data_IF_033133666843
#
_entry.id   IF_033133666843
#
_cell.length_a   1.000
_cell.length_b   1.000
_cell.length_c   1.000
_cell.angle_alpha   90.00
_cell.angle_beta   90.00
_cell.angle_gamma   90.00
#
_symmetry.space_group_name_H-M   'P 1'
#
loop_
_entity.id
_entity.type
_entity.pdbx_description
1 polymer ?
#
# COMPACT_ATOMS: atom_id res chain seq x y z
N UNK A 1 7.24 37.01 50.17
CA UNK A 1 6.24 36.63 49.66
C UNK A 1 6.59 35.79 48.45
N UNK A 2 6.08 34.31 49.00
CA UNK A 2 6.34 32.91 48.43
C UNK A 2 5.45 32.56 47.50
N UNK A 3 5.79 32.66 46.11
CA UNK A 3 5.37 32.28 45.13
C UNK A 3 5.40 30.49 44.29
N UNK A 4 4.51 29.61 45.83
CA UNK A 4 4.54 28.40 45.02
C UNK A 4 4.51 28.32 43.53
N UNK A 5 5.38 27.54 43.22
CA UNK A 5 5.17 26.95 41.20
C UNK A 5 3.83 26.56 41.51
N UNK A 6 3.18 26.65 40.34
CA UNK A 6 1.92 25.91 40.06
C UNK A 6 2.67 24.65 39.66
N UNK A 7 1.40 23.28 40.42
CA UNK A 7 1.65 22.15 40.20
C UNK A 7 1.61 21.32 38.60
N UNK A 8 2.20 20.91 37.73
CA UNK A 8 1.92 20.48 36.49
C UNK A 8 1.10 19.64 36.55
N UNK A 9 0.17 19.36 35.81
CA UNK A 9 -1.08 18.61 35.75
C UNK A 9 -0.22 17.36 35.11
N UNK A 10 -0.51 16.32 35.39
CA UNK A 10 -0.20 15.15 35.28
C UNK A 10 -0.66 14.65 33.88
N UNK A 11 0.37 14.31 32.95
CA UNK A 11 -0.20 14.27 31.34
C UNK A 11 -1.56 13.50 31.41
N UNK A 12 -3.07 14.19 31.12
CA UNK A 12 -4.03 12.80 30.83
C UNK A 12 -3.55 11.92 29.76
N UNK A 13 -4.02 10.68 30.40
CA UNK A 13 -4.17 9.04 29.30
C UNK A 13 -4.68 9.99 28.06
N UNK A 14 -4.31 9.87 27.04
CA UNK A 14 -4.84 10.35 25.82
C UNK A 14 -5.50 9.44 25.04
N UNK A 15 -6.76 9.21 25.25
CA UNK A 15 -7.40 7.91 24.31
C UNK A 15 -6.55 7.84 23.06
N UNK A 16 -6.64 6.97 22.79
CA UNK A 16 -5.88 6.95 21.28
C UNK A 16 -7.19 7.41 20.50
N UNK A 17 -6.15 8.36 19.45
CA UNK A 17 -7.32 8.44 18.58
C UNK A 17 -7.78 8.10 17.18
N UNK A 18 -8.76 8.53 16.91
CA UNK A 18 -9.57 7.72 15.68
C UNK A 18 -9.18 8.00 14.49
N UNK A 19 -8.78 7.16 13.56
CA UNK A 19 -7.51 7.18 12.78
C UNK A 19 -8.25 8.09 11.64
N UNK A 20 -9.31 8.61 11.57
CA UNK A 20 -9.51 10.20 10.71
C UNK A 20 -8.88 11.13 11.17
N UNK A 21 -8.67 11.11 12.83
CA UNK A 21 -7.85 12.18 13.02
C UNK A 21 -6.78 12.16 13.66
N UNK A 22 -6.39 10.71 13.47
CA UNK A 22 -4.87 10.66 13.67
C UNK A 22 -4.35 11.19 12.10
N UNK A 23 -4.82 10.72 10.77
CA UNK A 23 -4.76 11.26 9.46
C UNK A 23 -4.37 12.92 9.04
N UNK A 24 -5.47 13.31 10.07
CA UNK A 24 -4.87 14.98 9.81
C UNK A 24 -3.91 15.60 10.66
N UNK A 25 -3.49 14.91 11.95
CA UNK A 25 -2.82 15.49 13.13
C UNK A 25 -1.53 14.88 13.00
N UNK A 26 -1.44 13.80 12.44
CA UNK A 26 -0.27 12.73 12.52
C UNK A 26 1.12 13.50 11.34
N UNK A 27 2.09 13.84 12.16
CA UNK A 27 3.42 14.59 11.52
C UNK A 27 3.65 16.17 11.45
N UNK A 28 2.78 16.17 12.06
CA UNK A 28 2.22 18.02 12.61
C UNK A 28 2.48 18.64 14.14
N UNK A 29 3.34 17.25 14.84
CA UNK A 29 3.17 18.22 16.29
C UNK A 29 3.81 18.78 16.44
N UNK A 30 5.08 19.53 15.62
CA UNK A 30 5.64 20.35 15.90
C UNK A 30 5.52 21.92 14.81
N UNK A 31 4.91 22.13 14.68
CA UNK A 31 4.25 23.25 13.87
C UNK A 31 4.06 24.44 14.33
N UNK A 32 3.64 24.16 15.37
CA UNK A 32 2.91 24.98 16.78
C UNK A 32 4.09 26.22 17.31
N UNK A 33 5.10 25.12 17.47
CA UNK A 33 6.08 25.89 17.89
C UNK A 33 7.33 26.26 16.94
N UNK A 34 6.85 25.52 16.15
CA UNK A 34 7.60 26.85 14.63
C UNK A 34 6.78 27.80 13.97
N UNK A 35 5.72 28.27 14.57
CA UNK A 35 4.56 29.40 14.43
C UNK A 35 4.36 29.01 12.81
N UNK A 36 3.86 27.43 12.21
CA UNK A 36 3.36 27.15 11.13
C UNK A 36 1.77 26.46 11.50
N UNK A 37 1.01 26.65 10.19
CA UNK A 37 0.10 25.83 10.40
C UNK A 37 -0.28 24.93 9.36
N UNK A 38 0.55 25.23 8.25
CA UNK A 38 0.85 24.20 7.15
C UNK A 38 2.42 23.42 7.45
N UNK A 39 2.62 21.90 6.99
CA UNK A 39 3.92 21.72 6.55
C UNK A 39 4.95 22.33 6.10
N UNK A 40 6.10 22.57 6.52
CA UNK A 40 7.38 23.55 5.52
C UNK A 40 7.73 22.02 4.75
N UNK A 41 8.69 22.70 3.67
CA UNK A 41 9.20 21.84 2.53
C UNK A 41 10.60 22.18 2.65
N UNK A 42 11.09 21.57 2.51
CA UNK A 42 12.54 21.32 3.37
C UNK A 42 13.40 20.63 1.81
N UNK A 43 13.75 21.54 0.83
CA UNK A 43 14.41 21.07 -0.26
C UNK A 43 16.21 20.99 -0.37
N UNK A 44 16.48 21.36 0.86
CA UNK A 44 18.08 21.37 1.06
C UNK A 44 18.68 19.98 1.07
N UNK A 45 19.95 20.09 0.32
CA UNK A 45 20.47 18.52 -0.23
C UNK A 45 21.61 18.61 1.10
N UNK A 46 21.99 20.01 1.18
CA UNK A 46 23.37 19.54 1.98
C UNK A 46 22.69 20.95 3.39
N UNK A 47 22.89 20.71 4.99
CA UNK A 47 22.87 21.71 5.93
C UNK A 47 24.17 22.20 6.00
N UNK A 48 24.32 23.30 6.64
CA UNK A 48 25.73 23.77 7.41
C UNK A 48 25.77 22.86 8.49
N UNK A 49 27.43 22.64 8.55
CA UNK A 49 27.79 22.23 9.67
C UNK A 49 28.80 23.37 10.36
N UNK A 50 28.59 23.87 11.56
CA UNK A 50 29.79 24.52 12.31
C UNK A 50 30.47 23.55 13.44
N UNK A 51 29.62 22.13 13.62
CA UNK A 51 30.75 21.34 14.48
C UNK A 51 31.00 20.50 13.77
N UNK A 52 31.77 20.04 12.93
CA UNK A 52 32.24 18.93 12.21
C UNK A 52 32.78 17.83 12.97
N UNK A 53 32.99 17.85 14.33
CA UNK A 53 33.33 16.47 15.46
C UNK A 53 31.85 15.76 15.56
N UNK A 54 31.24 16.96 16.14
CA UNK A 54 29.84 16.48 16.19
C UNK A 54 29.14 15.50 15.56
N UNK A 55 29.35 16.28 13.90
CA UNK A 55 28.42 15.72 13.10
C UNK A 55 29.70 14.68 12.61
N UNK A 56 30.86 14.26 12.28
CA UNK A 56 31.10 12.64 12.26
C UNK A 56 30.59 11.71 13.28
N UNK A 57 30.53 12.25 14.57
CA UNK A 57 30.07 11.33 15.82
C UNK A 57 28.72 11.15 15.32
N UNK A 58 27.98 11.49 14.74
CA UNK A 58 26.12 11.38 14.42
C UNK A 58 26.10 10.71 12.79
N UNK A 59 27.53 10.52 12.36
CA UNK A 59 27.16 9.84 11.12
C UNK A 59 27.71 8.98 11.40
N UNK A 60 28.79 8.48 12.56
CA UNK A 60 29.29 7.16 12.74
C UNK A 60 28.16 6.75 13.39
N UNK A 61 27.71 7.35 14.52
CA UNK A 61 26.34 6.44 15.06
C UNK A 61 25.23 5.67 13.92
N UNK A 62 24.99 6.98 13.01
CA UNK A 62 24.42 6.45 12.09
C UNK A 62 24.78 5.18 11.10
N UNK A 63 25.69 5.09 10.77
CA UNK A 63 26.29 3.66 10.38
C UNK A 63 26.87 2.87 11.05
N UNK A 64 26.36 2.71 12.32
CA UNK A 64 26.86 1.79 13.05
C UNK A 64 25.18 1.42 13.57
N UNK A 65 24.35 1.84 13.56
CA UNK A 65 23.11 1.75 14.26
C UNK A 65 22.09 2.19 13.25
N UNK A 66 22.09 2.78 12.46
CA UNK A 66 20.69 2.87 11.22
C UNK A 66 20.07 3.64 12.01
N UNK A 67 20.00 4.10 13.16
CA UNK A 67 19.25 5.31 14.24
C UNK A 67 19.40 6.45 13.69
N UNK A 68 18.30 6.96 13.51
CA UNK A 68 18.49 8.75 12.70
C UNK A 68 18.89 9.69 14.76
N UNK A 69 19.90 10.10 13.91
CA UNK A 69 20.61 10.86 14.63
C UNK A 69 19.97 12.03 15.59
N UNK A 70 20.44 13.00 16.56
CA UNK A 70 19.55 13.64 16.89
C UNK A 70 20.66 14.77 16.60
N UNK A 71 19.81 15.65 16.32
CA UNK A 71 20.42 17.30 16.24
C UNK A 71 20.13 17.50 14.96
N UNK A 72 20.73 18.86 14.15
CA UNK A 72 20.55 19.00 12.70
C UNK A 72 20.81 18.10 11.58
N UNK A 73 19.65 18.00 10.64
CA UNK A 73 20.39 17.21 9.59
C UNK A 73 21.67 17.15 9.17
N UNK A 74 22.19 16.58 8.51
CA UNK A 74 23.64 16.53 8.09
C UNK A 74 23.75 16.55 6.04
N UNK A 75 23.24 15.72 5.79
CA UNK A 75 22.60 15.82 3.73
C UNK A 75 21.39 14.86 3.36
N UNK A 76 20.56 15.27 3.15
CA UNK A 76 19.49 15.11 2.64
C UNK A 76 19.07 13.50 2.11
N UNK A 77 19.98 12.47 1.86
CA UNK A 77 20.25 11.34 1.71
C UNK A 77 20.25 10.41 2.92
N UNK A 78 20.72 10.96 4.00
CA UNK A 78 20.51 10.77 5.26
C UNK A 78 19.18 10.85 5.94
N UNK A 79 18.71 11.99 5.95
CA UNK A 79 17.35 12.05 6.68
C UNK A 79 16.94 13.49 6.02
N UNK A 80 15.57 13.91 5.93
CA UNK A 80 14.93 15.33 5.55
C UNK A 80 13.96 15.46 6.10
N UNK A 81 13.73 16.40 6.59
CA UNK A 81 12.29 16.83 7.92
C UNK A 81 11.06 17.08 6.84
N UNK A 82 11.03 17.07 5.68
CA UNK A 82 9.73 16.98 5.28
C UNK A 82 9.16 15.54 4.95
N UNK A 83 10.01 14.74 4.56
CA UNK A 83 10.28 13.14 4.42
C UNK A 83 9.98 12.43 5.90
N UNK A 84 10.37 12.44 6.99
CA UNK A 84 10.49 12.75 7.85
C UNK A 84 8.83 12.43 8.07
N UNK A 85 8.19 13.76 8.16
CA UNK A 85 6.76 14.17 8.40
C UNK A 85 5.45 12.78 7.84
N UNK A 86 6.18 12.56 6.77
CA UNK A 86 5.53 11.59 6.01
C UNK A 86 5.49 10.35 6.77
N UNK A 87 6.95 9.71 6.91
CA UNK A 87 6.87 8.88 7.39
C UNK A 87 6.46 8.42 8.94
N UNK A 88 6.48 9.74 9.97
CA UNK A 88 5.89 9.82 11.01
C UNK A 88 4.15 9.26 11.19
N UNK A 89 3.71 9.89 9.84
CA UNK A 89 2.58 10.20 9.73
C UNK A 89 1.98 8.93 9.70
N UNK A 90 2.10 7.91 8.50
CA UNK A 90 2.37 6.57 8.14
C UNK A 90 2.35 5.35 9.50
N UNK A 91 3.63 5.72 9.89
CA UNK A 91 3.60 4.99 11.13
C UNK A 91 2.59 4.84 12.24
N UNK A 92 2.08 5.82 12.38
CA UNK A 92 0.65 5.77 13.22
C UNK A 92 -0.24 5.37 12.60
N UNK A 93 -0.59 5.80 11.30
CA UNK A 93 -1.80 5.38 10.80
C UNK A 93 -1.69 3.58 10.51
N UNK A 94 -0.88 3.08 10.65
CA UNK A 94 -0.46 1.90 10.76
C UNK A 94 0.01 0.82 12.16
N UNK A 95 0.17 1.91 12.84
CA UNK A 95 0.37 1.58 14.19
C UNK A 95 1.02 1.04 14.40
N UNK A 96 2.50 1.04 13.68
CA UNK A 96 4.03 0.15 13.76
C UNK A 96 4.54 1.19 14.46
N UNK A 97 5.65 0.89 14.88
CA UNK A 97 6.67 2.05 15.50
C UNK A 97 7.79 2.86 15.02
N UNK A 98 7.96 2.56 13.55
CA UNK A 98 8.54 3.34 12.59
C UNK A 98 8.12 2.97 11.05
N UNK A 99 8.47 4.13 10.22
CA UNK A 99 8.51 3.87 8.84
C UNK A 99 9.18 4.81 8.03
N UNK A 100 9.56 4.00 6.78
CA UNK A 100 11.14 4.40 5.92
C UNK A 100 10.35 4.12 4.92
N UNK A 101 10.72 5.92 3.79
CA UNK A 101 10.12 5.70 3.11
C UNK A 101 11.02 5.88 1.56
N UNK A 102 10.53 5.44 0.66
CA UNK A 102 11.30 5.57 -0.91
C UNK A 102 11.29 5.86 -2.35
N UNK A 103 11.95 6.25 -3.23
CA UNK A 103 11.29 6.38 -4.24
C UNK A 103 10.04 5.87 -4.76
N UNK A 104 9.92 4.70 -4.53
CA UNK A 104 9.11 3.81 -5.37
C UNK A 104 8.90 3.08 -4.22
N UNK A 105 7.34 1.77 -4.61
CA UNK A 105 6.99 0.65 -3.70
C UNK A 105 7.89 -0.37 -4.13
N UNK A 106 8.65 -0.38 -5.31
CA UNK A 106 9.61 -1.25 -5.80
C UNK A 106 11.05 -1.22 -5.28
N UNK A 107 11.27 -0.10 -4.94
CA UNK A 107 12.75 0.52 -4.22
C UNK A 107 12.16 -0.11 -2.75
N UNK A 108 11.21 0.42 -2.09
CA UNK A 108 11.12 -0.16 -0.79
C UNK A 108 10.72 -1.49 -0.66
N UNK A 109 10.16 -2.95 -1.95
CA UNK A 109 10.35 -4.06 -1.68
C UNK A 109 11.94 -4.60 -1.80
N UNK A 110 12.60 -4.03 -2.47
CA UNK A 110 13.93 -3.89 -3.33
C UNK A 110 14.86 -3.70 -1.44
N UNK A 111 14.18 -2.34 -1.12
CA UNK A 111 15.46 -2.50 0.27
C UNK A 111 14.73 -3.55 1.21
N UNK A 112 13.57 -3.77 1.28
CA UNK A 112 13.30 -5.63 2.50
C UNK A 112 14.36 -6.68 1.89
N UNK A 113 14.40 -6.68 0.63
CA UNK A 113 15.01 -7.51 0.34
C UNK A 113 16.00 -7.81 0.39
N UNK A 114 17.32 -6.77 0.03
CA UNK A 114 18.53 -6.47 0.59
C UNK A 114 18.68 -6.49 2.02
N UNK A 115 18.11 -5.87 3.10
CA UNK A 115 18.15 -5.92 4.17
C UNK A 115 18.69 -7.49 5.02
N UNK A 116 17.25 -7.95 4.32
CA UNK A 116 17.31 -9.53 4.52
C UNK A 116 18.50 -9.89 3.86
N UNK A 117 18.67 -10.30 3.03
CA UNK A 117 20.14 -10.50 2.10
C UNK A 117 21.29 -10.23 2.79
N UNK A 118 21.39 -9.35 3.47
CA UNK A 118 22.33 -8.82 4.14
C UNK A 118 22.87 -9.62 5.08
N UNK A 119 22.00 -10.12 5.99
CA UNK A 119 22.67 -10.98 7.25
C UNK A 119 21.87 -12.64 6.79
N UNK A 120 22.28 -12.72 5.35
CA UNK A 120 22.39 -14.25 4.75
C UNK A 120 21.52 -14.86 4.25
N UNK A 121 20.18 -14.04 4.70
CA UNK A 121 18.81 -14.94 4.97
C UNK A 121 17.88 -14.41 3.38
N UNK A 122 18.75 -15.23 2.35
CA UNK A 122 18.13 -14.86 1.36
C UNK A 122 16.74 -15.76 0.21
N UNK A 123 16.39 -16.28 0.99
CA UNK A 123 15.44 -17.22 0.91
C UNK A 123 14.25 -16.53 1.13
N UNK A 124 12.76 -16.67 0.22
CA UNK A 124 11.44 -15.83 0.59
C UNK A 124 10.39 -17.22 0.29
N UNK A 125 9.60 -17.39 0.97
CA UNK A 125 8.05 -17.58 0.75
C UNK A 125 7.10 -16.85 0.32
N UNK A 126 6.49 -17.24 -0.84
CA UNK A 126 5.57 -16.14 -1.26
C UNK A 126 4.09 -17.09 -1.77
N UNK A 127 3.20 -16.06 -1.34
CA UNK A 127 2.01 -16.42 -2.00
C UNK A 127 1.55 -15.69 -3.25
N UNK A 128 1.39 -16.51 -4.76
CA UNK A 128 0.65 -15.75 -5.42
C UNK A 128 -1.37 -15.47 -5.64
N UNK A 129 -1.54 -14.53 -6.14
CA UNK A 129 -0.84 -13.55 -7.18
C UNK A 129 -0.57 -12.72 -6.04
N UNK A 130 1.00 -12.14 -6.43
CA UNK A 130 1.30 -10.60 -6.33
C UNK A 130 1.34 -9.57 -7.10
N UNK A 131 1.66 -8.23 -7.15
CA UNK A 131 1.65 -7.13 -7.93
C UNK A 131 2.66 -7.93 -9.23
N UNK A 132 2.55 -7.59 -10.34
CA UNK A 132 3.41 -8.35 -11.52
C UNK A 132 5.14 -7.74 -11.42
N UNK A 133 5.37 -6.71 -10.80
CA UNK A 133 6.39 -6.57 -10.75
C UNK A 133 7.44 -7.13 -9.81
N UNK A 134 6.60 -7.18 -8.27
CA UNK A 134 6.56 -7.78 -7.24
C UNK A 134 7.32 -9.29 -7.51
N UNK A 135 5.98 -10.22 -8.30
CA UNK A 135 6.23 -11.63 -8.79
C UNK A 135 7.82 -11.65 -9.89
N UNK A 136 7.59 -10.94 -10.44
CA UNK A 136 9.00 -10.76 -11.55
C UNK A 136 10.47 -10.53 -10.53
N UNK A 137 10.66 -10.14 -9.92
CA UNK A 137 11.66 -9.22 -8.96
C UNK A 137 11.83 -10.62 -7.63
N UNK A 138 10.98 -11.21 -7.78
CA UNK A 138 11.07 -12.46 -6.64
C UNK A 138 11.47 -13.48 -8.12
N UNK A 139 11.08 -14.05 -8.74
CA UNK A 139 10.95 -15.23 -9.55
C UNK A 139 12.44 -15.03 -10.65
N UNK A 140 13.00 -13.91 -11.02
CA UNK A 140 13.96 -13.37 -11.73
C UNK A 140 15.36 -14.13 -11.06
N UNK A 141 15.24 -13.64 -9.89
CA UNK A 141 16.05 -13.69 -9.02
C UNK A 141 17.57 -12.57 -8.79
N UNK A 142 17.03 -11.60 -9.26
CA UNK A 142 18.01 -10.20 -9.54
C UNK A 142 18.42 -9.82 -8.96
N UNK A 143 18.09 -9.80 -7.22
CA UNK A 143 19.15 -9.52 -6.05
C UNK A 143 19.52 -10.67 -5.50
N UNK A 144 19.58 -11.87 -5.96
CA UNK A 144 20.74 -13.17 -5.58
C UNK A 144 19.20 -13.69 -4.23
N UNK A 145 18.20 -13.61 -4.52
CA UNK A 145 17.13 -14.07 -3.63
C UNK A 145 16.90 -15.50 -4.99
N UNK A 146 16.49 -16.22 -3.96
CA UNK A 146 15.60 -17.32 -4.08
C UNK A 146 14.08 -17.65 -3.49
N UNK A 147 13.13 -17.70 -4.31
CA UNK A 147 11.68 -17.82 -3.88
C UNK A 147 11.52 -19.06 -4.27
N UNK A 148 10.56 -19.40 -3.13
CA UNK A 148 9.44 -20.83 -3.10
C UNK A 148 7.88 -19.88 -3.09
N UNK A 149 7.19 -20.14 -4.41
CA UNK A 149 5.89 -20.13 -4.22
C UNK A 149 5.46 -21.42 -3.51
N UNK A 150 4.01 -20.59 -3.08
CA UNK A 150 3.13 -21.75 -1.91
C UNK A 150 1.62 -20.98 -1.86
N UNK A 151 1.27 -21.77 -1.75
CA UNK A 151 -0.51 -21.25 -0.83
C UNK A 151 -0.55 -21.03 0.60
N UNK A 152 -1.42 -20.24 0.97
CA UNK A 152 -1.32 -20.26 2.63
C UNK A 152 -0.89 -21.39 3.43
N UNK A 153 -1.60 -22.22 2.95
CA UNK A 153 -1.45 -23.83 3.82
C UNK A 153 -0.43 -24.07 3.86
N UNK A 154 0.35 -24.19 3.10
CA UNK A 154 1.92 -24.72 2.75
C UNK A 154 3.14 -23.79 2.70
N UNK A 155 2.73 -22.47 3.51
CA UNK A 155 3.80 -21.65 4.23
C UNK A 155 5.19 -22.61 4.86
N UNK A 156 4.09 -23.49 5.93
CA UNK A 156 5.05 -23.81 6.96
C UNK A 156 5.88 -24.85 6.69
N UNK A 157 5.65 -25.36 5.76
CA UNK A 157 6.77 -26.54 5.09
C UNK A 157 7.48 -26.18 4.08
N UNK A 158 7.23 -24.70 3.86
CA UNK A 158 8.42 -23.92 2.53
C UNK A 158 9.35 -23.06 3.38
N UNK A 159 9.00 -23.37 4.29
CA UNK A 159 10.33 -22.59 5.69
C UNK A 159 11.59 -23.16 5.76
N UNK A 160 12.18 -22.49 5.21
CA UNK A 160 13.88 -23.17 5.58
C UNK A 160 14.85 -22.75 6.36
N UNK A 161 15.79 -23.00 7.10
CA UNK A 161 16.72 -22.09 7.79
C UNK A 161 17.23 -21.08 7.12
N UNK A 162 17.21 -20.84 5.96
CA UNK A 162 17.66 -19.20 5.12
C UNK A 162 16.35 -18.66 5.14
N UNK A 163 15.16 -18.68 5.28
CA UNK A 163 14.09 -17.89 5.21
C UNK A 163 14.07 -17.03 5.46
N UNK A 164 14.55 -15.86 5.07
CA UNK A 164 14.25 -14.41 5.80
C UNK A 164 13.06 -13.43 5.51
N UNK A 165 12.05 -13.98 5.10
CA UNK A 165 10.66 -13.66 4.60
C UNK A 165 9.91 -14.36 3.93
N UNK A 166 8.30 -14.01 4.19
CA UNK A 166 7.33 -14.43 3.91
C UNK A 166 6.86 -13.42 3.62
N UNK A 167 5.81 -13.34 1.94
CA UNK A 167 5.37 -12.49 1.46
C UNK A 167 4.00 -12.53 1.08
N UNK A 168 2.84 -11.48 1.19
CA UNK A 168 1.76 -11.94 1.09
C UNK A 168 1.79 -10.39 0.17
N UNK A 169 0.40 -10.36 -0.39
CA UNK A 169 -0.35 -9.40 -0.96
C UNK A 169 -2.01 -9.40 -0.55
N UNK A 170 -2.71 -8.73 -0.01
CA UNK A 170 -3.94 -9.24 0.46
C UNK A 170 -4.48 -7.67 0.98
N UNK A 171 -5.91 -7.09 0.19
CA UNK A 171 -6.45 -7.64 -1.15
C UNK A 171 -5.29 -8.09 -2.60
N UNK A 172 -5.19 -8.98 -2.71
CA UNK A 172 -4.21 -8.92 -3.68
C UNK A 172 -4.26 -8.59 -5.24
N UNK A 173 -3.50 -8.16 -6.24
CA UNK A 173 -3.45 -8.08 -7.34
C UNK A 173 -3.55 -9.01 -8.63
N UNK A 174 -4.45 -8.62 -9.22
CA UNK A 174 -5.71 -8.48 -9.78
C UNK A 174 -6.93 -8.84 -9.31
N UNK A 175 -6.77 -10.15 -8.67
CA UNK A 175 -8.27 -11.14 -7.96
C UNK A 175 -8.43 -10.62 -6.88
N UNK A 176 -8.54 -9.66 -6.20
CA UNK A 176 -9.27 -9.82 -5.31
C UNK A 176 -9.10 -10.15 -4.42
N UNK A 177 -7.98 -11.49 -4.10
CA UNK A 177 -8.27 -12.68 -3.75
C UNK A 177 -8.10 -12.26 -1.75
N UNK A 178 -8.74 -12.41 -0.72
CA UNK A 178 -8.35 -12.10 0.54
C UNK A 178 -8.00 -13.12 1.11
N UNK A 179 -6.50 -13.07 1.94
CA UNK A 179 -5.85 -13.78 3.12
C UNK A 179 -6.07 -13.34 4.51
N UNK A 180 -6.01 -14.22 5.51
CA UNK A 180 -5.90 -14.70 6.81
C UNK A 180 -4.79 -14.08 7.56
N UNK A 181 -4.66 -12.26 7.19
CA UNK A 181 -2.88 -12.24 7.99
C UNK A 181 -2.91 -13.07 9.17
N UNK A 182 -3.24 -13.42 10.50
CA UNK A 182 -3.76 -13.63 11.32
C UNK A 182 -2.81 -15.28 11.35
N UNK A 183 -3.74 -16.39 10.31
CA UNK A 183 -3.13 -17.18 10.11
C UNK A 183 -1.78 -16.94 9.88
N UNK A 184 -1.53 -16.75 8.62
CA UNK A 184 -0.63 -16.62 7.77
C UNK A 184 0.64 -16.24 8.49
N UNK A 185 0.31 -15.01 9.57
CA UNK A 185 1.75 -14.71 10.93
C UNK A 185 1.59 -15.88 11.80
N UNK A 186 0.77 -16.98 12.33
CA UNK A 186 1.25 -17.82 12.73
C UNK A 186 1.70 -18.89 12.23
N UNK A 187 1.36 -19.11 11.00
CA UNK A 187 2.10 -20.37 10.02
C UNK A 187 3.78 -19.80 9.62
N UNK A 188 3.87 -18.57 9.77
CA UNK A 188 5.43 -17.86 9.60
C UNK A 188 6.23 -18.46 10.95
N UNK A 189 6.07 -18.71 12.19
CA UNK A 189 6.44 -19.05 13.32
C UNK A 189 7.39 -17.59 13.33
N UNK A 190 8.91 -17.85 13.63
CA UNK A 190 9.86 -16.91 14.24
C UNK A 190 10.06 -15.80 12.28
N UNK A 191 10.09 -16.21 11.36
CA UNK A 191 9.97 -15.32 10.21
C UNK A 191 9.27 -14.68 10.18
N UNK A 192 9.81 -13.47 9.66
CA UNK A 192 9.03 -12.36 9.43
C UNK A 192 7.84 -11.92 8.33
N UNK A 193 6.46 -11.76 8.56
CA UNK A 193 5.37 -11.74 7.47
C UNK A 193 5.58 -10.22 7.18
N UNK A 194 6.19 -10.25 5.78
CA UNK A 194 5.51 -8.63 5.13
C UNK A 194 3.96 -8.80 4.39
N UNK A 195 3.46 -8.20 4.64
CA UNK A 195 1.93 -7.57 3.98
C UNK A 195 2.24 -6.61 3.24
N UNK A 196 1.89 -6.98 1.48
CA UNK A 196 1.57 -5.73 0.48
C UNK A 196 0.09 -5.06 0.65
N UNK A 197 0.22 -4.06 1.29
CA UNK A 197 -1.16 -2.90 2.02
C UNK A 197 -1.90 -1.75 0.98
N UNK A 198 -1.39 -1.98 0.05
CA UNK A 198 -1.18 -1.02 -0.78
C UNK A 198 -2.55 -0.86 -1.41
N UNK A 199 -3.83 -1.82 -1.32
CA UNK A 199 -4.95 -2.10 -1.48
C UNK A 199 -6.00 -1.14 -0.71
N UNK A 200 -5.80 -1.99 0.50
CA UNK A 200 -6.50 -1.99 1.96
C UNK A 200 -6.35 -0.66 2.16
N UNK A 201 -5.06 -0.08 2.24
CA UNK A 201 -4.63 1.31 3.09
C UNK A 201 -4.75 0.88 4.83
N UNK A 202 -4.31 1.71 5.42
CA UNK A 202 -4.65 1.56 7.25
C UNK A 202 -6.03 1.93 7.52
N UNK A 203 -6.80 2.61 6.31
CA UNK A 203 -8.17 2.84 6.23
C UNK A 203 -9.21 1.59 6.70
N UNK A 204 -8.78 0.56 5.61
CA UNK A 204 -9.43 -0.71 5.54
C UNK A 204 -8.91 -2.01 6.50
N UNK A 205 -7.71 -2.00 6.84
CA UNK A 205 -6.61 -3.03 7.62
C UNK A 205 -5.79 -2.35 8.13
N UNK A 206 -5.15 -2.89 9.19
CA UNK A 206 -3.62 -2.34 9.93
C UNK A 206 -2.68 -4.42 10.05
N UNK A 207 -2.30 -4.18 9.28
CA UNK A 207 -1.78 -5.98 9.04
C UNK A 207 -0.55 -6.29 10.32
N UNK A 208 -0.42 -4.78 11.15
CA UNK A 208 0.32 -5.08 12.08
C UNK A 208 -0.52 -5.89 13.42
N UNK A 209 -1.64 -5.00 13.60
CA UNK A 209 -2.96 -5.81 14.40
C UNK A 209 -3.06 -7.11 14.48
N UNK A 210 -2.79 -7.66 13.12
CA UNK A 210 -2.77 -9.52 12.82
C UNK A 210 -1.48 -10.34 12.79
N UNK A 211 -0.42 -9.27 13.16
CA UNK A 211 1.07 -9.84 13.51
C UNK A 211 2.09 -9.70 12.08
N UNK A 212 1.48 -9.30 11.54
CA UNK A 212 2.61 -8.62 10.34
C UNK A 212 3.54 -8.13 10.88
N UNK A 213 5.06 -8.10 10.43
CA UNK A 213 6.07 -7.07 10.91
C UNK A 213 6.58 -6.43 10.61
N UNK A 214 6.34 -6.78 8.68
CA UNK A 214 6.12 -5.17 7.94
C UNK A 214 5.17 -5.15 6.88
N UNK A 215 5.13 -4.25 7.18
CA UNK A 215 4.26 -3.30 6.07
C UNK A 215 4.23 -2.71 4.87
N UNK A 216 4.16 -2.96 3.45
CA UNK A 216 5.10 -2.30 2.72
C UNK A 216 3.42 -1.85 1.72
N UNK A 217 3.47 -0.16 1.29
CA UNK A 217 3.06 0.45 0.58
C UNK A 217 3.54 0.47 -1.09
N UNK A 218 2.92 0.72 -1.89
CA UNK A 218 3.18 1.92 -3.07
C UNK A 218 2.43 2.71 -2.74
N UNK A 219 3.06 4.11 -1.84
CA UNK A 219 2.40 5.34 -1.84
C UNK A 219 2.11 6.13 -2.75
N UNK A 220 2.67 5.64 -3.92
CA UNK A 220 2.00 6.39 -5.61
C UNK A 220 0.58 6.10 -5.66
N UNK A 221 0.34 5.17 -4.73
CA UNK A 221 -1.89 4.69 -4.69
C UNK A 221 -2.79 5.76 -3.80
N UNK A 222 -3.47 5.22 -3.00
CA UNK A 222 -4.58 5.84 -2.35
C UNK A 222 -3.40 6.64 -1.50
N UNK A 223 -2.24 6.42 -0.71
CA UNK A 223 -1.80 7.20 0.42
C UNK A 223 -1.23 8.17 -0.73
N UNK A 224 -0.82 8.85 -1.90
CA UNK A 224 -0.58 10.13 -2.24
C UNK A 224 -2.46 10.36 -3.07
N UNK A 225 -3.10 9.83 -3.86
CA UNK A 225 -4.23 9.52 -4.07
C UNK A 225 -4.69 10.68 -5.08
N UNK A 226 -3.92 11.39 -5.69
CA UNK A 226 -3.94 12.36 -6.49
C UNK A 226 -3.40 11.76 -7.95
N UNK A 227 -2.78 11.13 -8.50
CA UNK A 227 -2.29 10.11 -9.74
C UNK A 227 -0.88 11.16 -9.87
N UNK A 228 -0.47 12.02 -8.64
CA UNK A 228 0.79 13.40 -8.66
C UNK A 228 1.90 12.84 -8.49
N UNK A 229 2.00 12.27 -7.67
CA UNK A 229 3.24 11.17 -6.90
C UNK A 229 3.71 9.84 -6.75
N UNK A 230 4.64 9.22 -7.32
CA UNK A 230 5.48 8.73 -6.69
C UNK A 230 6.46 8.29 -5.66
N UNK A 231 6.14 7.15 -4.91
CA UNK A 231 6.96 7.10 -3.82
C UNK A 231 6.79 5.49 -3.14
N UNK A 232 7.08 4.69 -2.29
CA UNK A 232 7.02 3.72 -1.57
C UNK A 232 7.46 3.52 0.21
N UNK A 233 6.84 3.19 0.85
CA UNK A 233 7.12 2.98 2.37
C UNK A 233 6.81 1.70 3.00
N UNK A 234 7.84 1.61 3.64
CA UNK A 234 7.47 0.41 5.07
C UNK A 234 7.08 0.97 6.22
N UNK A 235 6.26 0.44 6.58
CA UNK A 235 6.11 0.56 8.15
C UNK A 235 6.62 -0.92 9.31
N UNK A 236 7.12 -1.10 10.12
CA UNK A 236 7.88 -2.08 10.86
C UNK A 236 8.24 -1.59 12.42
N UNK A 237 8.97 -2.51 13.05
CA UNK A 237 9.59 -2.26 14.20
C UNK A 237 10.45 -1.13 13.79
N UNK A 238 11.41 -0.90 15.11
CA UNK A 238 12.46 0.20 14.74
C UNK A 238 13.61 -0.14 14.40
N UNK A 239 14.03 -1.14 15.18
CA UNK A 239 15.10 -2.11 14.62
C UNK A 239 15.18 -2.65 13.19
N UNK A 240 14.24 -2.93 12.57
CA UNK A 240 14.23 -3.15 10.93
C UNK A 240 14.29 -1.71 10.17
N UNK A 241 13.60 -1.01 10.88
CA UNK A 241 13.77 0.58 10.07
C UNK A 241 15.00 1.13 10.05
N UNK A 242 15.97 0.64 11.01
CA UNK A 242 17.29 1.02 11.10
C UNK A 242 17.76 0.35 10.62
N UNK A 243 18.14 -0.63 10.19
CA UNK A 243 18.41 -1.49 8.96
C UNK A 243 18.35 -0.95 7.35
N UNK A 244 17.13 -0.74 7.37
CA UNK A 244 16.33 0.13 6.41
C UNK A 244 16.97 1.43 5.71
N UNK A 245 16.73 2.43 6.89
CA UNK A 245 17.70 3.36 6.31
C UNK A 245 19.50 3.14 6.05
N UNK A 246 19.74 2.60 6.53
CA UNK A 246 21.37 2.29 6.18
C UNK A 246 21.28 1.33 4.70
N UNK A 247 20.11 0.89 4.18
CA UNK A 247 19.76 0.39 2.83
C UNK A 247 19.84 1.84 1.99
N UNK A 248 18.23 2.57 2.58
CA UNK A 248 18.33 3.25 1.58
C UNK A 248 19.68 4.20 1.13
N UNK A 249 20.09 4.91 2.73
CA UNK A 249 21.34 5.42 2.46
C UNK A 249 22.51 5.40 1.40
N UNK A 250 22.79 3.70 1.31
CA UNK A 250 23.72 2.89 0.47
C UNK A 250 23.30 2.78 -0.81
N UNK A 251 21.95 2.77 -1.43
CA UNK A 251 21.62 2.54 -2.46
C UNK A 251 20.54 3.75 -3.32
N UNK A 252 21.01 4.68 -2.19
CA UNK A 252 20.52 6.28 -2.73
C UNK A 252 18.67 6.38 -3.20
N UNK A 253 17.96 5.15 -2.70
CA UNK A 253 16.49 5.19 -3.25
C UNK A 253 15.94 6.07 -2.58
N UNK A 254 16.08 7.26 -2.03
CA UNK A 254 15.36 8.46 -1.42
C UNK A 254 14.28 8.67 -1.90
N UNK A 255 13.40 9.27 -1.39
CA UNK A 255 12.20 10.02 -1.52
C UNK A 255 12.37 11.41 -1.62
N UNK A 256 12.28 11.99 -2.68
CA UNK A 256 12.06 13.40 -3.14
C UNK A 256 11.37 14.28 -1.83
N UNK A 257 11.30 15.19 -1.60
CA UNK A 257 11.08 16.12 -0.42
C UNK A 257 9.56 16.50 -0.48
N UNK A 258 9.57 16.86 -1.83
CA UNK A 258 8.26 17.19 -2.42
C UNK A 258 6.96 16.46 -2.28
N UNK A 259 7.57 15.24 -2.65
CA UNK A 259 6.94 13.99 -2.82
C UNK A 259 6.78 13.56 -1.44
N UNK A 260 7.35 13.56 -0.68
CA UNK A 260 7.32 14.11 1.02
C UNK A 260 6.19 14.33 1.72
N UNK A 261 5.84 15.66 1.17
CA UNK A 261 4.98 16.62 1.47
C UNK A 261 3.89 16.57 0.59
N UNK A 262 3.72 16.25 -0.75
CA UNK A 262 2.19 15.85 -1.48
C UNK A 262 1.48 14.16 -0.79
N UNK A 263 2.69 13.71 -0.66
CA UNK A 263 1.90 12.02 0.27
C UNK A 263 1.61 12.74 1.73
N UNK A 264 2.54 13.37 2.45
CA UNK A 264 1.72 14.16 3.64
C UNK A 264 0.04 14.64 3.77
N UNK A 265 -0.09 15.54 2.75
CA UNK A 265 -0.78 15.82 2.26
C UNK A 265 -1.78 14.85 1.94
N UNK A 266 -1.65 13.97 1.59
CA UNK A 266 -2.57 12.59 0.50
C UNK A 266 -3.39 11.94 1.53
N UNK A 267 -2.50 11.66 2.88
CA UNK A 267 -2.92 11.27 3.82
C UNK A 267 -3.54 11.89 4.65
N UNK A 268 -3.42 13.02 5.13
CA UNK A 268 -4.58 13.91 5.52
C UNK A 268 -5.87 13.64 4.97
N UNK A 269 -5.97 13.34 4.10
CA UNK A 269 -8.24 12.75 3.33
C UNK A 269 -8.12 11.45 2.81
N UNK A 270 -7.25 10.95 3.33
CA UNK A 270 -7.15 9.30 2.94
C UNK A 270 -8.11 8.65 3.35
N UNK A 271 -8.73 8.83 4.67
CA UNK A 271 -9.89 8.09 5.04
C UNK A 271 -11.28 8.63 4.68
N UNK A 272 -11.27 9.79 4.02
CA UNK A 272 -12.63 9.85 3.31
C UNK A 272 -12.76 9.65 1.84
N UNK A 273 -11.52 10.28 1.35
CA UNK A 273 -11.33 9.41 0.13
C UNK A 273 -11.56 7.71 -0.30
N UNK A 274 -10.59 6.94 0.40
CA UNK A 274 -11.08 5.15 0.76
C UNK A 274 -12.57 5.31 1.15
N UNK A 275 -13.38 5.72 2.05
CA UNK A 275 -14.51 5.83 2.15
C UNK A 275 -15.93 6.29 1.02
N UNK A 276 -15.08 6.82 0.64
CA UNK A 276 -16.36 7.72 -0.75
C UNK A 276 -15.83 6.53 -1.85
N UNK A 277 -14.86 6.11 -2.24
CA UNK A 277 -14.67 5.32 -3.21
C UNK A 277 -15.15 4.24 -3.45
N UNK A 278 -14.86 3.54 -1.96
CA UNK A 278 -15.31 2.28 -1.41
C UNK A 278 -16.97 1.87 -1.61
N UNK A 279 -17.27 2.85 -1.41
CA UNK A 279 -19.37 3.08 -1.27
C UNK A 279 -19.18 3.54 -2.98
N UNK A 280 -18.73 3.75 -3.93
CA UNK A 280 -19.06 3.75 -5.22
C UNK A 280 -18.58 2.53 -6.05
N UNK A 281 -17.24 1.84 -5.16
CA UNK A 281 -16.99 1.10 -5.83
C UNK A 281 -18.08 -0.42 -5.64
N UNK A 282 -18.64 -0.55 -4.05
CA UNK A 282 -19.24 -1.74 -3.89
C UNK A 282 -20.68 -1.78 -4.38
N UNK A 283 -21.16 -0.74 -4.88
CA UNK A 283 -22.46 -0.15 -5.79
C UNK A 283 -22.26 -0.76 -7.29
N UNK A 284 -20.86 -0.12 -7.88
CA UNK A 284 -20.71 -0.64 -9.24
C UNK A 284 -20.10 -2.45 -9.11
N UNK A 285 -19.85 -3.02 -7.88
CA UNK A 285 -19.56 -4.26 -7.92
C UNK A 285 -21.25 -5.11 -8.21
N UNK A 286 -21.96 -4.66 -7.15
CA UNK A 286 -23.44 -4.98 -6.88
C UNK A 286 -23.51 -4.58 -8.58
N UNK A 287 -23.78 -3.78 -9.12
CA UNK A 287 -24.61 -3.91 -10.41
C UNK A 287 -24.53 -4.46 -11.73
N UNK A 288 -22.88 -4.53 -11.64
CA UNK A 288 -21.68 -5.51 -12.74
C UNK A 288 -22.49 -7.06 -12.33
N UNK A 289 -22.28 -7.52 -10.77
CA UNK A 289 -23.12 -8.73 -10.37
C UNK A 289 -24.15 -9.31 -11.41
N UNK A 290 -25.30 -8.36 -11.41
CA UNK A 290 -26.63 -8.34 -11.73
C UNK A 290 -26.51 -8.58 -13.65
N UNK A 291 -25.28 -7.52 -14.02
CA UNK A 291 -25.42 -7.40 -15.46
C UNK A 291 -25.09 -8.73 -16.21
N UNK A 292 -25.71 -9.05 -17.37
CA UNK A 292 -25.75 -10.68 -17.94
C UNK A 292 -24.68 -10.32 -19.14
N UNK A 293 -23.98 -9.21 -19.30
CA UNK A 293 -22.54 -8.91 -19.70
C UNK A 293 -21.31 -9.62 -19.38
N UNK A 294 -21.81 -9.32 -18.08
CA UNK A 294 -20.47 -9.85 -16.78
C UNK A 294 -20.33 -11.26 -16.78
N UNK A 295 -19.93 -12.11 -16.90
CA UNK A 295 -19.51 -13.46 -16.48
C UNK A 295 -19.09 -13.96 -15.07
N UNK A 296 -18.26 -12.81 -13.90
CA UNK A 296 -17.70 -13.06 -12.75
C UNK A 296 -17.40 -11.95 -12.19
N UNK A 297 -17.63 -11.49 -11.02
CA UNK A 297 -17.48 -9.85 -10.11
C UNK A 297 -16.51 -10.26 -9.31
N UNK A 298 -15.25 -10.01 -9.41
CA UNK A 298 -14.38 -9.71 -7.91
C UNK A 298 -14.39 -8.35 -7.13
N UNK A 299 -15.00 -8.89 -5.65
CA UNK A 299 -14.75 -7.74 -5.10
C UNK A 299 -14.73 -8.17 -3.36
N UNK A 300 -13.73 -7.79 -2.74
CA UNK A 300 -13.38 -8.20 -1.69
C UNK A 300 -14.43 -7.68 -0.04
N UNK A 301 -14.54 -8.81 0.63
CA UNK A 301 -15.86 -8.45 2.09
C UNK A 301 -15.44 -7.32 2.51
N UNK A 302 -13.81 -7.23 2.72
CA UNK A 302 -12.83 -6.17 3.24
C UNK A 302 -13.89 -4.62 3.16
N UNK A 303 -14.17 -4.40 1.81
CA UNK A 303 -14.78 -3.78 0.72
C UNK A 303 -13.04 -3.24 0.43
N UNK A 304 -13.15 -1.88 -0.14
CA UNK A 304 -12.43 -0.85 -0.77
C UNK A 304 -12.66 -0.45 -2.22
N UNK A 305 -11.77 0.40 -2.64
CA UNK A 305 -11.90 0.98 -4.00
C UNK A 305 -11.85 0.43 -5.09
N UNK A 306 -10.94 -1.25 -5.37
CA UNK A 306 -11.08 -2.07 -6.40
C UNK A 306 -12.02 -3.03 -6.60
N UNK A 307 -12.37 -3.02 -7.99
CA UNK A 307 -13.36 -3.66 -8.69
C UNK A 307 -12.86 -4.34 -9.51
N UNK A 308 -13.04 -5.79 -9.74
CA UNK A 308 -12.12 -6.81 -10.92
C UNK A 308 -13.35 -7.81 -11.61
N UNK A 309 -13.63 -7.83 -13.06
CA UNK A 309 -14.82 -8.16 -13.08
C UNK A 309 -14.06 -8.99 -14.84
N UNK A 310 -14.74 -10.25 -14.89
CA UNK A 310 -14.79 -10.53 -15.95
C UNK A 310 -15.96 -10.91 -17.27
N UNK A 311 -15.80 -10.12 -18.63
CA UNK A 311 -16.39 -10.11 -19.23
C UNK A 311 -16.76 -11.36 -20.39
N UNK A 312 -18.00 -11.78 -20.90
CA UNK A 312 -18.35 -12.64 -22.09
C UNK A 312 -17.60 -12.19 -23.30
N UNK A 313 -17.58 -11.00 -23.82
CA UNK A 313 -17.25 -10.45 -24.72
C UNK A 313 -15.52 -10.32 -24.40
N UNK A 314 -15.33 -9.18 -25.69
CA UNK A 314 -14.13 -8.83 -26.04
C UNK A 314 -13.85 -7.55 -24.69
N UNK A 315 -12.95 -7.94 -23.70
CA UNK A 315 -12.84 -6.65 -22.64
C UNK A 315 -11.83 -5.46 -23.59
N UNK A 316 -11.05 -5.71 -24.45
CA UNK A 316 -10.24 -4.95 -25.25
C UNK A 316 -11.34 -3.73 -25.88
N UNK A 317 -12.42 -4.07 -26.34
CA UNK A 317 -13.95 -3.17 -26.68
C UNK A 317 -14.26 -2.69 -25.31
N UNK A 318 -14.26 -3.01 -24.58
CA UNK A 318 -15.16 -2.36 -23.35
C UNK A 318 -13.70 -1.04 -22.96
N UNK A 319 -12.49 -1.36 -22.93
CA UNK A 319 -11.73 -0.69 -22.50
C UNK A 319 -11.36 0.59 -23.14
N UNK A 320 -12.08 0.28 -24.80
CA UNK A 320 -11.45 1.30 -26.14
C UNK A 320 -13.16 2.09 -25.19
N UNK A 321 -14.16 1.25 -25.46
CA UNK A 321 -15.46 1.79 -25.21
C UNK A 321 -15.76 3.13 -24.48
N UNK A 322 -14.82 2.55 -23.14
CA UNK A 322 -15.16 4.37 -21.79
C UNK A 322 -15.34 5.49 -22.42
N UNK A 323 -15.67 6.85 -22.34
CA UNK A 323 -15.41 7.70 -22.09
C UNK A 323 -15.31 8.48 -21.15
N UNK A 324 -15.98 8.17 -19.53
CA UNK A 324 -15.43 8.95 -18.68
C UNK A 324 -14.42 8.19 -17.76
N UNK A 325 -14.46 7.13 -17.69
CA UNK A 325 -13.34 6.20 -17.03
C UNK A 325 -12.20 6.19 -18.04
N UNK A 326 -11.09 6.24 -17.12
CA UNK A 326 -10.08 6.99 -17.96
C UNK A 326 -9.10 5.35 -18.23
N UNK A 327 -8.74 4.87 -19.68
CA UNK A 327 -7.98 3.75 -19.23
C UNK A 327 -6.57 3.94 -19.33
N UNK A 328 -6.63 3.72 -18.29
CA UNK A 328 -4.95 3.41 -17.65
C UNK A 328 -4.08 2.42 -16.42
N UNK A 329 -3.27 2.14 -16.64
CA UNK A 329 -2.42 1.63 -15.60
C UNK A 329 -2.57 2.48 -14.30
N UNK A 330 -1.87 1.64 -13.41
CA UNK A 330 -2.37 2.61 -11.76
C UNK A 330 -3.63 2.18 -10.94
N UNK A 331 -3.77 2.79 -9.75
CA UNK A 331 -4.72 3.05 -8.95
C UNK A 331 -4.93 4.03 -7.71
N UNK A 332 -6.24 3.87 -7.16
CA UNK A 332 -6.11 4.81 -5.68
C UNK A 332 -5.84 6.32 -5.95
N UNK A 333 -6.21 6.89 -7.60
CA UNK A 333 -6.40 8.45 -7.52
C UNK A 333 -8.22 8.79 -7.32
N UNK A 334 -7.89 9.84 -7.24
CA UNK A 334 -9.78 10.50 -7.37
C UNK A 334 -10.33 10.41 -8.32
N UNK A 335 -9.59 10.21 -9.41
CA UNK A 335 -10.36 9.56 -11.08
C UNK A 335 -10.61 8.14 -11.37
N UNK A 336 -11.71 7.38 -10.94
CA UNK A 336 -11.77 5.91 -11.78
C UNK A 336 -10.68 5.63 -13.08
N UNK A 337 -10.09 4.66 -13.53
CA UNK A 337 -9.29 4.20 -13.87
C UNK A 337 -9.69 2.83 -14.26
N UNK A 338 -9.38 2.03 -15.26
CA UNK A 338 -9.97 0.87 -15.98
C UNK A 338 -8.44 -0.11 -16.59
N UNK A 339 -8.35 -1.01 -16.40
CA UNK A 339 -7.32 -1.52 -17.50
C UNK A 339 -8.03 -3.60 -17.39
N UNK A 340 -6.79 -3.74 -18.43
CA UNK A 340 -6.74 -4.93 -18.92
C UNK A 340 -5.25 -5.82 -18.13
N UNK A 341 -5.61 -6.39 -16.38
CA UNK A 341 -4.29 -6.89 -16.15
C UNK A 341 -2.92 -7.80 -16.80
N UNK A 342 -4.34 -8.89 -18.12
CA UNK A 342 -3.02 -9.84 -18.49
C UNK A 342 -2.38 -9.11 -19.58
N UNK A 343 -2.87 -7.63 -20.33
CA UNK A 343 -1.63 -7.47 -21.31
C UNK A 343 -0.89 -5.97 -21.04
N UNK A 344 -1.30 -5.97 -19.44
CA UNK A 344 -0.03 -4.89 -18.85
C UNK A 344 0.67 -4.70 -17.34
N UNK A 345 -0.16 -4.85 -16.44
CA UNK A 345 0.27 -4.67 -15.17
C UNK A 345 0.84 -6.49 -14.63
N UNK A 346 0.38 -7.41 -15.33
CA UNK A 346 0.49 -9.23 -15.34
C UNK A 346 1.54 -9.15 -16.32
N UNK A 347 2.02 -8.41 -17.37
CA UNK A 347 2.30 -9.09 -18.64
C UNK A 347 4.09 -9.80 -18.58
N UNK A 348 4.04 -9.35 -17.64
CA UNK A 348 5.89 -9.64 -17.19
C UNK A 348 6.17 -10.89 -16.45
N UNK A 349 4.92 -11.72 -16.10
CA UNK A 349 4.41 -12.57 -15.34
C UNK A 349 4.27 -13.91 -16.67
N UNK A 350 4.86 -14.81 -16.14
CA UNK A 350 4.34 -15.82 -17.36
C UNK A 350 3.21 -16.39 -17.25
N UNK A 351 3.10 -16.48 -18.72
CA UNK A 351 1.50 -17.55 -18.77
C UNK A 351 0.70 -18.31 -18.22
N UNK A 352 1.81 -19.20 -17.63
CA UNK A 352 1.24 -20.12 -17.02
C UNK A 352 1.17 -20.06 -15.57
N UNK A 353 1.83 -19.13 -15.09
CA UNK A 353 1.82 -18.16 -13.77
C UNK A 353 0.41 -17.76 -13.55
N UNK A 354 0.88 -16.78 -14.69
CA UNK A 354 -0.51 -15.84 -14.81
C UNK A 354 -1.76 -16.52 -14.63
N UNK A 355 -1.84 -17.49 -15.45
CA UNK A 355 -3.24 -18.41 -15.70
C UNK A 355 -3.97 -18.69 -14.12
N UNK A 356 -2.65 -19.34 -13.58
CA UNK A 356 -2.90 -20.50 -12.06
C UNK A 356 -3.23 -19.18 -11.21
N UNK A 357 -2.73 -18.26 -10.89
CA UNK A 357 -3.10 -17.19 -10.66
C UNK A 357 -4.40 -16.73 -10.22
N UNK A 358 -5.23 -17.02 -11.08
CA UNK A 358 -6.29 -16.43 -11.68
C UNK A 358 -6.52 -15.02 -12.93
N UNK A 359 -5.45 -14.59 -13.24
CA UNK A 359 -5.32 -13.96 -13.81
C UNK A 359 -5.88 -14.08 -15.29
N UNK A 360 -6.60 -14.07 -15.97
CA UNK A 360 -7.39 -14.61 -16.87
C UNK A 360 -7.54 -13.54 -18.00
N UNK A 361 -7.96 -14.15 -19.29
CA UNK A 361 -7.15 -12.70 -20.71
C UNK A 361 -8.58 -12.00 -20.88
N UNK A 362 -9.77 -12.45 -19.61
CA UNK A 362 -11.08 -12.02 -20.05
C UNK A 362 -11.47 -11.18 -18.57
N UNK A 363 -10.32 -10.77 -18.06
CA UNK A 363 -10.31 -9.72 -16.47
C UNK A 363 -10.27 -8.56 -16.49
N UNK A 364 -11.18 -7.34 -16.46
CA UNK A 364 -10.80 -6.18 -16.21
C UNK A 364 -10.65 -5.80 -14.70
N UNK A 365 -9.64 -4.79 -14.70
CA UNK A 365 -9.67 -4.39 -13.29
C UNK A 365 -10.00 -3.09 -13.37
N UNK A 366 -11.01 -2.37 -12.44
CA UNK A 366 -11.34 -1.24 -12.07
C UNK A 366 -10.61 -0.25 -10.47
N UNK A 367 -10.01 0.66 -10.69
CA UNK A 367 -10.10 1.68 -9.66
C UNK A 367 -11.04 2.61 -9.47
N UNK A 368 -11.96 2.42 -8.37
CA UNK A 368 -12.86 3.61 -8.49
C UNK A 368 -12.86 4.82 -7.51
N UNK A 369 -13.22 5.71 -8.64
CA UNK A 369 -12.49 7.38 -7.88
C UNK A 369 -13.51 7.63 -6.88
N UNK A 370 -13.95 8.88 -7.21
CA UNK A 370 -14.67 9.87 -6.49
C UNK A 370 -15.94 10.80 -7.21
N UNK A 371 -16.24 9.95 -8.57
CA UNK A 371 -17.22 10.34 -9.41
C UNK A 371 -18.54 9.98 -9.28
N UNK A 372 -19.48 10.52 -9.46
CA UNK A 372 -20.82 10.11 -9.07
C UNK A 372 -21.03 8.87 -9.78
N UNK A 373 -21.26 7.93 -9.24
CA UNK A 373 -22.01 6.66 -9.21
C UNK A 373 -22.68 6.36 -10.50
N UNK A 374 -23.74 7.24 -10.87
CA UNK A 374 -24.70 6.72 -11.99
C UNK A 374 -23.99 7.68 -13.01
N UNK A 375 -23.25 8.49 -13.53
CA UNK A 375 -21.90 8.64 -14.43
C UNK A 375 -21.37 7.32 -15.04
N UNK A 376 -20.63 7.14 -13.78
CA UNK A 376 -19.87 5.48 -13.99
C UNK A 376 -20.25 4.66 -14.75
N UNK A 377 -21.61 3.91 -13.91
CA UNK A 377 -22.75 3.29 -14.31
C UNK A 377 -23.01 3.10 -16.22
N UNK A 378 -23.19 4.69 -15.88
CA UNK A 378 -23.32 5.04 -17.38
C UNK A 378 -22.63 4.70 -18.52
N UNK A 379 -21.44 4.99 -18.31
CA UNK A 379 -20.23 4.41 -18.66
C UNK A 379 -19.89 3.32 -19.13
N UNK A 380 -19.53 3.26 -18.02
CA UNK A 380 -19.88 1.01 -18.19
C UNK A 380 -20.98 0.54 -19.18
N UNK A 381 -22.49 0.79 -18.95
CA UNK A 381 -23.42 0.20 -19.53
C UNK A 381 -22.99 0.07 -21.20
N UNK A 382 -22.79 1.79 -21.36
CA UNK A 382 -22.64 1.97 -22.81
C UNK A 382 -21.51 0.90 -23.23
N UNK A 383 -20.05 1.28 -22.81
CA UNK A 383 -18.75 0.45 -22.94
C UNK A 383 -19.15 -1.27 -23.03
N UNK A 384 -20.20 -1.71 -22.40
CA UNK A 384 -20.08 -3.19 -22.44
C UNK A 384 -21.29 -3.63 -23.46
N UNK A 385 -21.97 -2.72 -23.97
CA UNK A 385 -22.61 -2.75 -25.42
C UNK A 385 -21.96 -3.23 -26.46
N UNK A 386 -21.03 -2.29 -26.74
CA UNK A 386 -20.22 -2.28 -27.53
C UNK A 386 -19.14 -3.55 -27.77
N UNK A 387 -18.92 -4.17 -26.28
CA UNK A 387 -18.36 -5.54 -25.97
C UNK A 387 -18.73 -6.36 -26.71
N UNK A 388 -20.40 -6.22 -26.50
CA UNK A 388 -21.29 -7.30 -26.33
C UNK A 388 -21.60 -8.21 -27.89
N UNK A 389 -20.82 -7.42 -28.71
CA UNK A 389 -21.60 -8.21 -30.31
C UNK A 389 -20.88 -9.80 -30.78
N UNK A 390 -20.15 -10.03 -29.98
CA UNK A 390 -19.49 -11.48 -30.06
C UNK A 390 -19.79 -13.02 -29.59
N UNK A 391 -20.69 -12.92 -28.69
CA UNK A 391 -20.85 -13.57 -27.50
C UNK A 391 -22.22 -14.46 -27.42
N UNK A 392 -22.84 -15.36 -27.80
CA UNK A 392 -24.48 -16.22 -27.58
C UNK A 392 -23.95 -16.92 -26.14
N UNK A 393 -24.95 -17.00 -25.41
CA UNK A 393 -24.78 -17.30 -23.74
C UNK A 393 -24.52 -19.00 -23.61
N UNK A 394 -23.58 -19.26 -23.33
CA UNK A 394 -23.59 -20.45 -22.57
C UNK A 394 -24.34 -20.90 -20.97
N UNK A 395 -24.66 -21.57 -20.77
CA UNK A 395 -25.78 -21.84 -19.57
C UNK A 395 -25.22 -21.11 -18.21
N UNK A 396 -25.97 -20.51 -17.67
CA UNK A 396 -25.78 -20.61 -16.05
C UNK A 396 -25.13 -21.59 -15.06
N UNK A 397 -23.81 -21.48 -15.03
CA UNK A 397 -23.50 -22.83 -13.83
C UNK A 397 -22.79 -21.47 -12.61
N UNK A 398 -22.99 -21.15 -11.50
CA UNK A 398 -22.42 -20.97 -10.12
C UNK A 398 -22.68 -19.16 -9.82
N UNK A 399 -23.50 -18.95 -9.32
CA UNK A 399 -23.09 -17.58 -8.87
C UNK A 399 -23.02 -17.77 -7.25
N UNK A 400 -21.68 -17.44 -7.03
CA UNK A 400 -21.12 -16.84 -5.22
C UNK A 400 -21.95 -15.46 -4.81
N UNK A 401 -23.04 -15.94 -3.50
CA UNK A 401 -23.83 -14.74 -3.38
C UNK A 401 -22.46 -13.83 -2.95
N UNK A 402 -22.76 -12.46 -3.06
CA UNK A 402 -22.03 -11.23 -2.48
C UNK A 402 -23.41 -11.28 -1.12
N UNK A 403 -22.18 -11.31 -0.30
CA UNK A 403 -22.66 -10.50 1.56
C UNK A 403 -23.63 -9.44 1.32
N UNK A 404 -24.75 -9.65 1.57
CA UNK A 404 -25.74 -8.71 1.94
C UNK A 404 -24.57 -7.59 3.32
N UNK A 405 -24.19 -6.25 3.06
CA UNK A 405 -24.05 -5.54 4.20
C UNK A 405 -25.02 -5.11 4.54
N UNK A 406 -25.45 -5.45 5.91
CA UNK A 406 -25.89 -4.88 6.91
C UNK A 406 -25.99 -2.94 7.02
N UNK A 407 -26.05 -2.38 7.28
CA UNK A 407 -25.84 -0.82 7.51
C UNK A 407 -25.56 -0.72 8.80
N UNK A 408 -24.56 -0.52 8.60
CA UNK A 408 -23.55 -0.10 10.62
C UNK A 408 -24.97 0.56 10.97
N UNK A 409 -25.24 -0.32 12.50
CA UNK A 409 -26.49 0.97 13.13
C UNK A 409 -25.31 1.39 13.77
N UNK A 410 -25.65 2.91 14.39
CA UNK A 410 -25.10 4.25 15.18
C UNK A 410 -25.44 3.78 16.61
N UNK A 411 -24.34 3.01 17.03
CA UNK A 411 -24.49 3.21 18.22
C UNK A 411 -24.25 4.16 19.06
N UNK A 412 -25.35 4.92 19.65
CA UNK A 412 -25.15 5.98 20.24
C UNK A 412 -24.88 5.80 21.98
N UNK A 413 -23.47 6.07 22.24
CA UNK A 413 -22.91 7.40 23.50
C UNK A 413 -21.92 6.90 23.47
#
# INVERSE_FOLDING_TARGET
MDTEPSALTSPATFRSRALATEAVHAGRDDLASLGLHAAPIDLSTTYPSYDSRGEAERIDAFAATGAQPDGPPVYARLDNPTTARFETALARLEGAESAVAFASGMAALTAVLLARASVGLRHVVAVRPLYGCSDHLLGAGLLGTEVTWTDPAGITDAIRPDTGLVMIETPANPTLAEIDIRAVAHSCGSVPLLVDNTFATPVLQRPVEHGARIVLHSATKYLGGHGDVMGGVVACDEEFAATLRQVRFATGGVLHPLAGYLLLRGLSTLPVRVRAASAGAAELARRLSADPRVARVHYPALGGAMVSFEVYGDPHRVIAGVRLITPAVSLGSVDTLIQHPASISHRIVDEGDRQSAGVGDRLLRMSVGLEDVEDLWADLCQALSDGSEAAAPATRAGRTDVPETEPARSAGR
#
